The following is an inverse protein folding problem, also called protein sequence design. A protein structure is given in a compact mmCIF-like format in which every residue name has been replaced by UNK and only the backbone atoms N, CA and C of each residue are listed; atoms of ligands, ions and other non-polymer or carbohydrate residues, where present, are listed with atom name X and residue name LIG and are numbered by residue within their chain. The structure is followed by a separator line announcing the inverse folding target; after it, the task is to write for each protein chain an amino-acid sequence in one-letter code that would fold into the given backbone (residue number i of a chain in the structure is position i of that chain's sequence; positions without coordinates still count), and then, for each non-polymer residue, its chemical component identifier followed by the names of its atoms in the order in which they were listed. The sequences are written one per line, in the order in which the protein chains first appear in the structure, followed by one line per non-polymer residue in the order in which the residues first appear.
data_IF_958755963504
#
_entry.id   IF_958755963504
#
_cell.length_a   1.000
_cell.length_b   1.000
_cell.length_c   1.000
_cell.angle_alpha   90.00
_cell.angle_beta   90.00
_cell.angle_gamma   90.00
#
_symmetry.space_group_name_H-M   'P 1'
#
loop_
_entity.id
_entity.type
_entity.pdbx_description
1 polymer ?
#
# COMPACT_ATOMS: atom_id res chain seq x y z
N UNK A 1 24.25 22.29 -50.81
CA UNK A 1 24.24 22.02 -48.98
C UNK A 1 22.74 20.77 -49.25
N UNK A 2 23.84 19.73 -48.50
CA UNK A 2 23.19 18.12 -48.02
C UNK A 2 22.51 18.25 -46.91
N UNK A 3 21.18 18.87 -46.51
CA UNK A 3 20.95 18.35 -44.86
C UNK A 3 21.10 16.88 -44.42
N UNK A 4 21.24 16.99 -43.14
CA UNK A 4 21.09 15.29 -42.51
C UNK A 4 19.78 14.67 -42.06
N UNK A 5 19.79 13.86 -42.32
CA UNK A 5 18.27 13.13 -42.16
C UNK A 5 18.04 13.37 -41.10
N UNK A 6 16.55 13.25 -40.50
CA UNK A 6 16.17 13.92 -39.22
C UNK A 6 16.03 12.10 -38.68
N UNK A 7 15.99 12.93 -37.19
CA UNK A 7 16.70 11.54 -36.25
C UNK A 7 14.86 10.40 -36.51
N UNK A 8 15.66 9.36 -36.61
CA UNK A 8 13.91 8.69 -36.43
C UNK A 8 13.07 8.45 -35.30
N UNK A 9 11.86 8.91 -35.55
CA UNK A 9 10.91 8.76 -33.89
C UNK A 9 11.43 7.31 -33.02
N UNK A 10 11.59 8.63 -31.68
CA UNK A 10 12.03 7.46 -30.68
C UNK A 10 10.60 6.91 -30.36
N UNK A 11 11.04 5.67 -30.14
CA UNK A 11 9.82 4.39 -30.05
C UNK A 11 9.67 4.76 -28.89
N UNK A 12 8.21 5.04 -28.47
CA UNK A 12 7.37 5.02 -27.03
C UNK A 12 7.50 3.90 -26.71
N UNK A 13 8.23 3.12 -26.01
CA UNK A 13 7.43 1.88 -25.18
C UNK A 13 6.10 1.81 -24.58
N UNK A 14 5.39 0.92 -25.54
CA UNK A 14 3.87 0.47 -24.91
C UNK A 14 4.04 0.32 -23.46
N UNK A 15 3.02 1.47 -23.04
CA UNK A 15 2.69 0.94 -21.16
C UNK A 15 2.63 0.11 -20.88
N UNK A 16 2.55 -0.14 -19.97
CA UNK A 16 2.84 -1.72 -19.41
C UNK A 16 0.79 -2.51 -19.80
N UNK A 17 0.52 -3.61 -20.14
CA UNK A 17 -0.67 -3.93 -20.15
C UNK A 17 -0.97 -5.03 -18.67
N UNK A 18 -1.81 -3.99 -17.99
CA UNK A 18 -2.29 -4.36 -16.15
C UNK A 18 -3.39 -5.48 -16.81
N UNK A 19 -3.78 -6.54 -16.52
CA UNK A 19 -5.32 -7.23 -15.88
C UNK A 19 -6.33 -6.08 -15.62
N UNK A 20 -7.49 -5.97 -15.92
CA UNK A 20 -8.33 -4.98 -15.59
C UNK A 20 -8.74 -5.24 -14.53
N UNK A 21 -8.47 -4.19 -13.31
CA UNK A 21 -9.06 -3.87 -11.62
C UNK A 21 -9.47 -3.10 -11.69
N UNK A 22 -10.61 -3.70 -10.99
CA UNK A 22 -11.15 -2.42 -10.36
C UNK A 22 -11.22 -2.01 -9.10
N UNK A 23 -10.87 -2.67 -8.10
CA UNK A 23 -10.37 -2.09 -6.83
C UNK A 23 -8.86 -2.68 -6.65
N UNK A 24 -8.08 -1.23 -5.78
CA UNK A 24 -6.59 -2.17 -5.41
C UNK A 24 -6.99 -1.33 -3.67
N UNK A 25 -6.98 -2.39 -2.63
CA UNK A 25 -7.15 -2.87 -1.53
C UNK A 25 -5.54 -2.87 -0.89
N UNK A 26 -4.75 -1.50 -0.44
CA UNK A 26 -3.21 -1.54 0.60
C UNK A 26 -3.41 -1.78 1.81
N UNK A 27 -3.44 -2.90 2.43
CA UNK A 27 -3.07 -3.25 3.66
C UNK A 27 -1.87 -3.16 4.31
N UNK A 28 -1.53 -2.36 5.36
CA UNK A 28 -0.09 -1.99 6.01
C UNK A 28 0.05 -2.81 7.32
N UNK A 29 0.98 -3.62 7.60
CA UNK A 29 1.37 -4.29 8.69
C UNK A 29 2.53 -3.69 8.95
N UNK A 30 3.17 -3.82 10.33
CA UNK A 30 3.88 -2.98 11.11
C UNK A 30 5.37 -3.64 11.84
N UNK A 31 6.10 -3.63 11.04
CA UNK A 31 7.45 -4.14 12.20
C UNK A 31 7.79 -5.24 11.94
N UNK A 32 7.89 -5.97 10.99
CA UNK A 32 7.91 -7.41 11.04
C UNK A 32 8.55 -7.54 9.36
N UNK A 33 9.94 -8.21 9.42
CA UNK A 33 10.73 -8.94 8.39
C UNK A 33 10.04 -10.03 7.93
N UNK A 34 10.71 -10.55 6.44
CA UNK A 34 10.25 -11.39 5.65
C UNK A 34 10.21 -12.44 6.54
N UNK A 35 11.69 -13.09 7.14
CA UNK A 35 11.59 -14.20 7.86
C UNK A 35 10.75 -14.54 8.86
N UNK A 36 10.32 -13.42 9.44
CA UNK A 36 9.50 -13.32 11.00
C UNK A 36 7.97 -14.33 10.45
N UNK A 37 7.55 -13.42 9.30
CA UNK A 37 6.08 -13.39 8.82
C UNK A 37 6.19 -14.97 7.57
N UNK A 38 6.95 -15.59 6.73
CA UNK A 38 7.21 -16.47 5.64
C UNK A 38 7.56 -17.97 6.32
N UNK A 39 6.56 -18.73 6.54
CA UNK A 39 6.22 -19.93 7.44
C UNK A 39 6.36 -20.08 8.76
N UNK A 40 6.04 -19.05 9.18
CA UNK A 40 5.85 -19.04 10.62
C UNK A 40 4.43 -19.65 11.05
N UNK A 41 4.77 -20.27 11.83
CA UNK A 41 3.26 -21.33 12.15
C UNK A 41 2.04 -20.26 13.30
N UNK A 42 2.73 -18.66 13.47
CA UNK A 42 1.56 -18.20 13.90
C UNK A 42 1.33 -16.99 13.49
N UNK A 43 1.73 -17.20 11.78
CA UNK A 43 0.97 -16.17 10.68
C UNK A 43 0.27 -17.55 9.82
N UNK A 44 -0.52 -18.36 10.13
CA UNK A 44 -1.50 -19.51 9.64
C UNK A 44 -2.18 -19.20 7.71
N UNK A 45 -2.95 -18.13 8.29
CA UNK A 45 -3.64 -17.51 7.73
C UNK A 45 -2.50 -16.43 6.65
N UNK A 46 -2.31 -15.13 6.68
CA UNK A 46 -0.89 -15.13 6.03
C UNK A 46 0.00 -16.09 5.05
N UNK A 47 0.35 -17.33 5.73
CA UNK A 47 1.22 -17.82 5.10
C UNK A 47 -0.01 -18.82 3.95
N UNK A 48 -1.09 -18.74 3.68
CA UNK A 48 -2.51 -18.77 3.05
C UNK A 48 -2.55 -18.11 1.74
N UNK A 49 -2.57 -16.60 2.07
CA UNK A 49 -2.68 -15.45 1.00
C UNK A 49 -1.06 -15.86 0.47
N UNK A 50 0.01 -15.94 1.45
CA UNK A 50 1.30 -15.94 0.87
C UNK A 50 1.25 -17.64 -0.44
N UNK A 51 0.78 -18.50 0.15
CA UNK A 51 0.41 -19.85 -1.22
C UNK A 51 -0.23 -19.33 -2.33
N UNK A 52 -1.32 -18.46 -1.70
CA UNK A 52 -2.31 -18.49 -2.96
C UNK A 52 -2.11 -16.62 -3.95
N UNK A 53 -0.87 -16.14 -3.66
CA UNK A 53 -0.76 -15.11 -4.35
C UNK A 53 0.69 -14.76 -4.95
N UNK A 54 1.08 -13.77 -4.96
CA UNK A 54 2.47 -13.55 -5.47
C UNK A 54 3.44 -12.92 -4.25
N UNK A 55 4.36 -13.59 -4.13
CA UNK A 55 5.32 -13.13 -2.91
C UNK A 55 6.80 -12.51 -3.61
N UNK A 56 7.10 -11.31 -2.97
CA UNK A 56 7.78 -10.48 -3.57
C UNK A 56 8.99 -11.17 -2.41
N UNK A 57 9.91 -11.64 -3.07
CA UNK A 57 10.85 -11.90 -1.76
C UNK A 57 12.21 -11.35 -1.97
N UNK A 58 12.08 -10.04 -2.37
CA UNK A 58 13.18 -9.40 -2.29
C UNK A 58 12.55 -7.87 -2.41
N UNK A 59 11.54 -7.70 -1.59
CA UNK A 59 11.03 -6.78 -0.70
C UNK A 59 11.75 -6.00 0.17
N UNK A 60 11.38 -4.24 -0.04
CA UNK A 60 12.85 -3.45 0.83
C UNK A 60 11.71 -2.99 1.55
N UNK A 61 11.43 -2.23 2.64
CA UNK A 61 11.14 -0.82 2.98
C UNK A 61 12.07 0.49 3.01
N UNK A 62 11.61 1.47 3.05
CA UNK A 62 12.85 2.39 2.06
C UNK A 62 13.79 3.05 3.07
N UNK A 63 12.90 3.18 4.90
CA UNK A 63 14.01 3.45 5.81
C UNK A 63 13.15 3.25 7.13
N UNK A 64 13.85 3.89 8.30
CA UNK A 64 13.15 3.85 9.52
C UNK A 64 13.19 4.96 9.92
N UNK A 65 11.99 5.30 11.12
CA UNK A 65 10.85 4.68 11.52
C UNK A 65 9.93 4.46 10.68
N UNK A 66 8.69 3.98 11.28
CA UNK A 66 7.84 4.00 10.40
C UNK A 66 6.77 4.63 9.48
N UNK A 67 6.66 5.81 10.07
CA UNK A 67 5.69 7.15 9.22
C UNK A 67 6.73 7.60 8.09
N UNK A 68 7.69 7.96 7.51
CA UNK A 68 7.98 7.76 6.11
C UNK A 68 8.00 6.78 5.42
N UNK A 69 7.95 5.48 5.56
CA UNK A 69 7.41 4.75 4.92
C UNK A 69 6.07 4.91 4.30
N UNK A 70 5.28 5.14 5.03
CA UNK A 70 3.90 5.17 4.58
C UNK A 70 3.59 6.21 3.91
N UNK A 71 4.90 7.24 4.07
CA UNK A 71 4.66 8.65 2.97
C UNK A 71 5.32 8.31 1.87
N UNK A 72 6.36 7.07 1.68
CA UNK A 72 6.76 6.49 0.49
C UNK A 72 6.13 5.82 -0.19
N UNK A 73 4.61 4.71 0.66
CA UNK A 73 3.96 4.34 -0.38
C UNK A 73 2.88 4.77 -0.66
N UNK A 74 2.56 6.07 -0.22
CA UNK A 74 1.38 6.87 -0.43
C UNK A 74 1.26 8.10 -1.19
N UNK A 75 3.07 8.95 -0.98
CA UNK A 75 2.87 9.99 -1.95
C UNK A 75 4.49 10.07 -3.00
N UNK A 76 5.09 9.15 -2.86
CA UNK A 76 6.42 8.76 -3.26
C UNK A 76 7.51 9.83 -2.43
N UNK A 77 6.83 10.29 -1.21
CA UNK A 77 7.96 11.26 -0.18
C UNK A 77 8.58 10.18 0.86
N UNK A 78 10.08 11.02 0.94
CA UNK A 78 10.48 10.48 2.14
C UNK A 78 10.41 11.51 2.81
N UNK A 79 9.84 11.48 4.16
CA UNK A 79 10.03 12.48 5.41
C UNK A 79 11.31 12.25 6.03
N UNK A 80 12.15 12.84 6.35
CA UNK A 80 12.94 13.22 7.13
C UNK A 80 13.05 13.28 8.75
N UNK A 81 11.99 13.45 9.12
CA UNK A 81 11.78 13.72 10.59
C UNK A 81 10.82 12.40 11.41
N UNK A 82 11.09 11.53 10.66
CA UNK A 82 10.60 10.38 11.58
C UNK A 82 9.23 10.25 12.01
N UNK A 83 8.75 10.31 12.89
CA UNK A 83 7.41 9.59 13.49
C UNK A 83 6.79 10.80 13.77
N UNK A 84 7.12 12.50 13.28
CA UNK A 84 6.21 13.34 13.64
C UNK A 84 4.83 13.50 13.76
N UNK A 85 4.13 13.91 14.47
CA UNK A 85 2.65 14.24 14.35
C UNK A 85 1.94 15.47 14.45
N UNK A 86 1.72 16.12 13.69
CA UNK A 86 1.33 16.01 12.62
C UNK A 86 2.97 16.17 11.42
N UNK A 87 3.09 15.91 10.30
CA UNK A 87 4.82 15.22 10.43
C UNK A 87 5.09 17.03 8.95
N UNK A 88 5.94 17.73 9.74
CA UNK A 88 6.24 18.59 9.77
C UNK A 88 6.84 19.06 8.33
N UNK A 89 7.44 17.59 7.78
CA UNK A 89 8.90 17.65 6.88
C UNK A 89 7.49 17.04 5.25
N UNK A 90 6.34 16.96 5.76
CA UNK A 90 5.87 16.31 4.30
C UNK A 90 4.36 18.16 4.37
N UNK A 91 4.75 18.38 3.01
CA UNK A 91 3.65 19.51 2.50
C UNK A 91 2.48 18.92 2.33
N UNK A 92 1.35 19.72 2.65
CA UNK A 92 0.17 19.01 2.97
C UNK A 92 -0.73 18.93 1.23
N UNK A 93 -0.58 19.88 0.58
CA UNK A 93 -0.81 19.73 -0.76
C UNK A 93 -0.46 19.09 -1.75
N UNK A 94 1.10 18.41 -1.17
CA UNK A 94 2.04 17.14 -2.17
C UNK A 94 1.40 16.63 -2.84
N UNK A 95 1.13 16.17 -4.15
CA UNK A 95 0.65 15.06 -5.23
C UNK A 95 0.78 14.25 -4.30
N UNK A 96 0.10 12.85 -3.74
CA UNK A 96 -0.02 11.93 -3.58
C UNK A 96 -1.34 10.87 -4.12
N UNK A 97 -1.39 9.42 -3.60
CA UNK A 97 -2.08 8.49 -4.40
C UNK A 97 -3.72 8.73 -4.55
N UNK A 98 -3.98 9.46 -3.40
CA UNK A 98 -5.09 9.61 -3.11
C UNK A 98 -5.75 10.87 -4.18
N UNK A 99 -4.98 11.97 -4.21
CA UNK A 99 -5.40 13.08 -4.72
C UNK A 99 -5.22 12.36 -6.24
N UNK A 100 -4.20 11.95 -6.68
CA UNK A 100 -4.30 11.35 -8.20
C UNK A 100 -5.79 10.72 -8.45
N UNK A 101 -5.98 9.92 -7.41
CA UNK A 101 -7.15 8.77 -7.49
C UNK A 101 -8.44 9.58 -7.81
N UNK A 102 -8.84 10.46 -7.01
CA UNK A 102 -9.70 12.02 -6.95
C UNK A 102 -9.83 12.88 -8.10
N UNK A 103 -8.65 13.38 -8.81
CA UNK A 103 -8.40 13.71 -10.15
C UNK A 103 -8.52 12.64 -11.51
N UNK A 104 -8.12 11.52 -11.22
CA UNK A 104 -9.12 10.92 -12.12
C UNK A 104 -10.64 10.60 -11.90
N UNK A 105 -11.09 10.97 -11.66
CA UNK A 105 -12.77 10.99 -11.05
C UNK A 105 -12.61 9.46 -10.88
N UNK A 106 -11.97 9.03 -9.86
CA UNK A 106 -12.26 7.73 -9.33
C UNK A 106 -12.51 7.72 -7.40
N UNK A 107 -12.78 7.15 -6.64
CA UNK A 107 -13.35 7.17 -5.46
C UNK A 107 -11.52 6.57 -4.66
N UNK A 108 -11.14 7.44 -3.58
CA UNK A 108 -10.29 6.90 -2.71
C UNK A 108 -11.29 7.00 -1.49
N UNK A 109 -10.72 6.10 -0.36
CA UNK A 109 -10.57 6.07 1.23
C UNK A 109 -9.80 5.23 1.84
N UNK A 110 -9.16 6.19 3.01
CA UNK A 110 -8.37 5.87 4.19
C UNK A 110 -9.07 4.83 5.15
N UNK A 111 -9.14 3.80 5.61
CA UNK A 111 -9.81 3.09 6.87
C UNK A 111 -8.77 2.75 7.86
N UNK A 112 -9.21 3.47 8.94
CA UNK A 112 -7.63 3.31 9.97
C UNK A 112 -8.87 2.38 11.31
N UNK A 113 -8.03 1.50 11.45
CA UNK A 113 -9.04 0.76 13.23
C UNK A 113 -8.91 1.91 14.52
N UNK A 114 -9.81 1.34 14.72
CA UNK A 114 -9.69 2.65 16.57
C UNK A 114 -9.45 4.18 16.45
N UNK A 115 -10.04 4.32 14.99
CA UNK A 115 -9.98 5.91 14.48
C UNK A 115 -11.87 6.09 14.90
N UNK A 116 -11.61 7.46 15.86
CA UNK A 116 -13.05 7.38 16.98
C UNK A 116 -14.19 7.84 15.27
N UNK A 117 -13.96 8.57 14.64
CA UNK A 117 -14.81 8.96 13.84
C UNK A 117 -14.60 9.67 12.28
N UNK A 118 -15.13 9.47 11.32
CA UNK A 118 -14.86 10.17 10.45
C UNK A 118 -14.29 11.02 10.07
N UNK A 119 -12.59 11.82 9.54
CA UNK A 119 -12.55 12.69 9.59
C UNK A 119 -11.70 13.10 10.85
N UNK A 120 -11.08 12.62 11.52
CA UNK A 120 -10.36 12.63 12.78
C UNK A 120 -9.05 13.03 12.41
N UNK A 121 -8.41 14.07 13.01
CA UNK A 121 -7.02 14.62 12.57
C UNK A 121 -6.20 14.47 13.66
N UNK A 122 -6.54 13.95 15.02
CA UNK A 122 -5.65 13.46 16.20
C UNK A 122 -4.21 12.38 15.36
N UNK A 123 -3.46 12.89 16.34
CA UNK A 123 -2.07 12.18 16.44
C UNK A 123 -2.55 10.72 17.17
N UNK A 124 -3.06 10.45 17.98
CA UNK A 124 -3.50 9.57 18.64
C UNK A 124 -5.06 9.13 18.97
N UNK A 125 -5.51 8.19 19.30
CA UNK A 125 -6.65 7.41 20.02
C UNK A 125 -6.62 6.35 20.76
N UNK A 126 -6.35 6.03 21.55
CA UNK A 126 -6.61 4.23 22.11
C UNK A 126 -5.99 4.33 21.34
N UNK A 127 -5.69 2.81 20.61
CA UNK A 127 -4.95 1.76 19.80
C UNK A 127 -4.52 2.74 18.31
N UNK A 128 -5.90 3.73 17.90
CA UNK A 128 -5.11 4.50 16.35
C UNK A 128 -3.91 5.36 16.74
N UNK A 129 -2.91 4.91 15.46
CA UNK A 129 -2.21 5.90 15.72
C UNK A 129 -1.68 6.85 14.18
N UNK A 130 -1.98 7.99 14.15
CA UNK A 130 -2.02 8.49 13.15
C UNK A 130 -1.27 8.50 12.00
N UNK A 131 0.59 8.43 12.31
CA UNK A 131 1.04 8.47 11.59
C UNK A 131 1.04 7.14 11.30
N UNK A 132 0.66 6.05 11.49
CA UNK A 132 0.46 5.12 9.88
C UNK A 132 -1.00 5.30 8.98
N UNK A 133 -1.58 6.22 9.35
CA UNK A 133 -2.71 7.13 8.09
C UNK A 133 -2.49 8.70 7.30
N UNK A 134 -1.76 7.78 6.23
CA UNK A 134 -0.83 9.19 5.62
C UNK A 134 -1.30 9.89 5.61
N UNK A 135 -2.74 9.64 4.29
CA UNK A 135 -3.71 10.50 3.90
C UNK A 135 -4.41 11.74 4.55
N UNK A 136 -3.86 11.59 5.77
CA UNK A 136 -4.73 12.33 6.63
C UNK A 136 -3.59 13.70 7.22
N UNK A 137 -2.22 13.19 6.55
CA UNK A 137 -1.87 14.78 6.46
C UNK A 137 -1.93 15.42 5.41
N UNK A 138 -2.48 15.36 4.28
CA UNK A 138 -3.10 16.25 2.82
C UNK A 138 -4.27 16.56 3.15
N UNK A 139 -4.16 18.18 3.18
CA UNK A 139 -5.28 18.84 2.76
C UNK A 139 -5.81 18.51 1.43
N UNK A 140 -5.54 18.03 -0.13
CA UNK A 140 -6.15 17.65 -0.82
C UNK A 140 -6.90 16.47 -0.89
N UNK A 141 -6.78 15.67 0.21
CA UNK A 141 -7.73 14.34 0.58
C UNK A 141 -8.80 14.94 1.18
N UNK A 142 -9.84 15.26 0.80
CA UNK A 142 -11.49 15.52 1.68
C UNK A 142 -11.31 14.41 3.18
N UNK A 143 -12.08 15.23 4.13
CA UNK A 143 -11.71 14.95 5.28
C UNK A 143 -12.57 13.60 5.10
N UNK A 144 -13.79 13.03 5.16
CA UNK A 144 -14.92 12.51 4.86
C UNK A 144 -14.17 10.95 4.43
N UNK A 145 -13.12 11.17 3.49
CA UNK A 145 -12.07 9.77 2.79
C UNK A 145 -11.64 9.25 3.85
N UNK A 146 -11.22 9.91 5.21
CA UNK A 146 -10.76 9.44 6.27
C UNK A 146 -11.94 8.42 7.46
N UNK A 147 -11.90 7.18 7.17
CA UNK A 147 -12.77 7.02 7.68
C UNK A 147 -12.61 5.77 8.87
N UNK A 148 -13.45 5.59 9.75
CA UNK A 148 -13.33 4.04 10.92
C UNK A 148 -13.11 2.95 9.92
N UNK A 149 -12.22 1.90 10.54
CA UNK A 149 -12.67 0.88 9.85
C UNK A 149 -13.98 -0.22 9.68
N UNK A 150 -15.07 0.29 10.54
CA UNK A 150 -16.10 -0.15 10.54
C UNK A 150 -16.86 0.42 9.57
N UNK A 151 -16.19 1.49 9.08
CA UNK A 151 -17.27 1.58 7.69
C UNK A 151 -17.35 1.46 6.32
N UNK A 152 -16.39 -0.06 6.59
CA UNK A 152 -15.49 -0.24 5.49
C UNK A 152 -16.50 -1.74 4.81
N UNK A 153 -17.56 -1.33 5.20
CA UNK A 153 -18.72 -2.06 4.97
C UNK A 153 -19.96 -1.32 4.94
N UNK A 154 -20.46 -1.52 3.47
CA UNK A 154 -20.65 -2.42 2.74
C UNK A 154 -19.76 -2.66 1.85
N UNK A 155 -19.22 -3.43 0.91
CA UNK A 155 -18.22 -3.61 0.11
C UNK A 155 -18.62 -3.23 -0.94
N UNK A 156 -19.80 -3.28 -1.85
CA UNK A 156 -20.17 -2.74 -2.80
C UNK A 156 -20.27 -1.14 -3.15
N UNK A 157 -19.96 -0.50 -1.75
CA UNK A 157 -19.17 0.99 -2.07
C UNK A 157 -17.43 0.52 -1.41
N UNK A 158 -17.17 -0.01 -2.15
CA UNK A 158 -15.17 -0.35 -1.73
C UNK A 158 -15.23 0.76 -3.13
N UNK A 159 -13.89 1.60 -2.58
CA UNK A 159 -13.72 2.74 -3.77
C UNK A 159 -12.19 2.21 -4.61
N UNK A 160 -12.14 2.87 -5.32
CA UNK A 160 -11.12 2.47 -6.93
C UNK A 160 -9.75 1.61 -5.91
N UNK A 161 -10.01 2.72 -4.77
CA UNK A 161 -8.14 2.54 -4.41
C UNK A 161 -8.53 2.87 -2.45
N UNK A 162 -8.76 1.66 -1.75
CA UNK A 162 -8.69 1.71 -0.33
C UNK A 162 -7.44 1.47 0.47
N UNK A 163 -6.74 2.36 1.45
CA UNK A 163 -6.02 1.64 2.13
C UNK A 163 -6.64 1.48 3.36
N UNK A 164 -6.21 0.41 3.68
CA UNK A 164 -6.34 -0.22 5.37
C UNK A 164 -4.98 -0.53 6.09
N UNK A 165 -5.47 0.00 7.63
CA UNK A 165 -4.36 0.03 8.60
C UNK A 165 -4.93 -0.10 10.02
N UNK A 166 -4.57 -1.46 10.08
CA UNK A 166 -5.19 -2.29 11.52
C UNK A 166 -4.65 -0.78 12.97
N UNK A 167 -4.87 -1.17 13.51
CA UNK A 167 -4.71 -0.63 15.02
C UNK A 167 -3.46 -1.26 16.08
N UNK A 168 -2.70 -0.50 16.67
CA UNK A 168 -1.82 -0.82 17.17
C UNK A 168 -0.96 -2.52 17.31
N UNK A 169 -2.44 -2.70 18.13
CA UNK A 169 -2.39 -3.96 18.84
C UNK A 169 -2.55 -5.00 17.32
N UNK A 170 -3.20 -4.74 16.57
CA UNK A 170 -3.96 -5.95 15.57
C UNK A 170 -2.86 -5.55 14.02
N UNK A 171 -2.07 -4.56 14.15
CA UNK A 171 -1.19 -4.58 13.06
C UNK A 171 0.24 -4.89 13.23
N UNK A 172 0.49 -6.16 14.35
CA UNK A 172 1.70 -6.04 15.22
C UNK A 172 2.98 -5.75 15.04
N UNK A 173 2.69 -4.25 15.37
CA UNK A 173 3.43 -2.65 16.44
C UNK A 173 3.38 -3.01 17.53
N UNK A 174 2.77 -3.32 18.57
CA UNK A 174 2.22 -3.65 19.67
C UNK A 174 2.13 -5.05 20.24
N UNK A 175 1.37 -5.81 19.45
CA UNK A 175 0.37 -7.12 19.37
C UNK A 175 1.45 -8.14 18.84
N UNK A 176 0.97 -9.32 19.03
CA UNK A 176 1.98 -10.40 18.25
C UNK A 176 1.00 -10.56 16.53
N UNK A 177 2.43 -11.04 15.84
CA UNK A 177 1.93 -11.66 14.93
C UNK A 177 0.60 -12.34 14.98
N UNK A 178 0.81 -13.62 15.79
CA UNK A 178 -0.45 -14.70 16.23
C UNK A 178 -2.10 -13.40 16.17
N UNK A 179 -1.55 -12.33 16.81
CA UNK A 179 -3.17 -11.62 16.68
C UNK A 179 -2.99 -11.22 15.65
N UNK A 180 -2.41 -10.43 15.03
CA UNK A 180 -2.24 -9.66 13.22
C UNK A 180 -3.10 -10.82 12.22
N UNK A 181 -2.70 -12.16 12.25
CA UNK A 181 -3.06 -12.98 11.43
C UNK A 181 -4.33 -13.36 11.98
N UNK A 182 -4.74 -13.62 13.02
CA UNK A 182 -6.29 -13.72 13.11
C UNK A 182 -6.98 -12.35 12.87
N UNK A 183 -6.57 -11.65 13.14
CA UNK A 183 -7.52 -10.08 13.10
C UNK A 183 -7.35 -10.29 11.57
N UNK A 184 -6.52 -9.98 10.63
CA UNK A 184 -6.43 -10.31 9.30
C UNK A 184 -7.58 -11.58 8.68
N UNK A 185 -7.67 -12.28 9.27
CA UNK A 185 -8.60 -13.41 8.81
C UNK A 185 -9.92 -12.86 9.59
N UNK A 186 -10.20 -12.41 10.15
CA UNK A 186 -11.45 -12.43 11.19
C UNK A 186 -12.85 -11.49 10.24
N UNK A 187 -11.00 -10.15 10.51
CA UNK A 187 -12.00 -9.05 9.50
C UNK A 187 -11.51 -8.65 8.33
N UNK A 188 -10.74 -9.00 7.45
CA UNK A 188 -10.49 -9.00 6.33
C UNK A 188 -10.85 -10.16 5.30
N UNK A 189 -10.82 -11.50 5.92
CA UNK A 189 -11.47 -12.65 5.15
C UNK A 189 -12.68 -12.32 4.34
N UNK A 190 -13.54 -11.73 4.74
CA UNK A 190 -15.09 -11.77 4.04
C UNK A 190 -14.84 -11.08 3.09
N UNK A 191 -13.73 -10.07 3.11
CA UNK A 191 -13.84 -8.80 1.70
C UNK A 191 -12.45 -9.92 0.85
N UNK A 192 -11.39 -10.38 0.94
CA UNK A 192 -11.07 -10.98 0.39
C UNK A 192 -11.52 -12.04 -0.39
N UNK A 193 -12.35 -12.65 0.34
CA UNK A 193 -13.42 -13.59 -0.46
C UNK A 193 -14.53 -12.63 -1.83
N UNK A 194 -15.05 -11.64 -1.49
CA UNK A 194 -15.71 -10.87 -2.20
C UNK A 194 -14.94 -10.16 -2.93
N UNK A 195 -13.49 -9.71 -2.65
CA UNK A 195 -12.94 -9.13 -3.66
C UNK A 195 -12.49 -10.05 -5.12
N UNK A 196 -12.45 -11.40 -4.92
CA UNK A 196 -12.09 -12.42 -5.41
C UNK A 196 -13.03 -12.36 -6.94
N UNK A 197 -14.38 -11.85 -6.46
CA UNK A 197 -15.37 -11.71 -8.01
C UNK A 197 -15.61 -10.30 -8.30
N UNK A 198 -15.16 -9.42 -7.63
CA UNK A 198 -14.60 -8.00 -7.88
C UNK A 198 -13.83 -7.71 -8.35
N UNK A 199 -12.95 -8.43 -8.85
CA UNK A 199 -11.39 -7.94 -9.81
C UNK A 199 -10.67 -7.01 -9.00
N UNK A 200 -10.29 -7.63 -7.56
CA UNK A 200 -9.56 -6.77 -6.21
C UNK A 200 -8.39 -7.23 -6.49
N UNK A 201 -7.51 -6.33 -6.44
CA UNK A 201 -5.85 -6.68 -5.59
C UNK A 201 -5.80 -6.11 -4.63
N UNK A 202 -5.46 -7.41 -3.79
CA UNK A 202 -4.99 -6.75 -2.56
C UNK A 202 -3.46 -6.70 -2.51
N UNK A 203 -3.25 -5.26 -2.23
CA UNK A 203 -1.26 -5.54 -1.77
C UNK A 203 -1.20 -5.24 -0.06
N UNK A 204 -1.00 -6.53 0.31
CA UNK A 204 -0.29 -6.91 1.77
C UNK A 204 1.07 -6.72 1.79
N UNK A 205 1.11 -5.55 2.81
CA UNK A 205 2.63 -5.19 2.79
C UNK A 205 2.96 -4.48 4.23
N UNK A 206 4.35 -4.63 4.62
CA UNK A 206 4.55 -4.03 5.77
C UNK A 206 5.34 -2.23 5.96
N UNK A 207 5.28 -1.73 6.65
CA UNK A 207 5.67 -0.41 6.53
C UNK A 207 7.15 -0.47 6.85
N UNK A 208 7.50 -1.13 7.38
CA UNK A 208 9.13 -1.29 7.90
C UNK A 208 9.50 -3.07 8.32
N UNK A 209 10.66 -3.35 8.39
CA UNK A 209 11.27 -4.68 8.87
C UNK A 209 11.11 -4.31 10.36
N UNK A 210 11.74 -6.00 11.11
CA UNK A 210 11.55 -5.79 12.71
C UNK A 210 13.20 -4.58 12.88
N UNK A 211 13.14 -4.50 14.24
CA UNK A 211 14.05 -2.78 14.73
C UNK A 211 15.31 -3.23 14.58
N UNK A 212 15.92 -4.65 14.33
CA UNK A 212 17.21 -5.07 14.47
C UNK A 212 17.43 -5.28 12.74
N UNK A 213 16.44 -5.26 11.93
CA UNK A 213 16.66 -6.01 10.45
C UNK A 213 17.39 -4.84 9.36
N UNK A 214 18.38 -4.28 9.47
CA UNK A 214 19.51 -2.83 8.97
C UNK A 214 19.21 -3.57 7.12
N UNK A 215 18.75 -4.85 6.82
CA UNK A 215 18.47 -4.60 5.63
C UNK A 215 16.97 -4.22 4.97
N UNK A 216 16.21 -3.90 6.25
CA UNK A 216 14.22 -3.65 6.11
C UNK A 216 13.83 -4.51 5.04
N UNK A 217 13.87 -5.71 5.17
CA UNK A 217 13.75 -7.02 4.26
C UNK A 217 12.39 -7.16 4.79
N UNK A 218 10.88 -6.77 3.97
CA UNK A 218 10.03 -6.88 4.39
C UNK A 218 9.15 -8.16 3.39
N UNK A 219 8.41 -8.71 3.80
CA UNK A 219 6.63 -9.74 3.23
C UNK A 219 6.06 -7.87 2.23
N UNK A 220 5.76 -8.43 1.00
CA UNK A 220 5.08 -8.04 0.07
C UNK A 220 4.30 -8.84 -0.79
N UNK A 221 2.85 -8.79 -0.56
CA UNK A 221 2.21 -10.06 -0.93
C UNK A 221 1.07 -9.32 -1.95
N UNK A 222 1.31 -9.79 -3.48
CA UNK A 222 -0.14 -9.57 -4.30
C UNK A 222 -1.25 -10.46 -4.04
N UNK A 223 -2.91 -10.32 -3.89
CA UNK A 223 -3.32 -11.35 -4.01
C UNK A 223 -4.63 -11.24 -4.96
N UNK A 224 -5.43 -11.98 -5.64
CA UNK A 224 -6.55 -11.48 -6.38
C UNK A 224 -6.64 -12.56 -7.54
N UNK A 225 -7.40 -12.15 -8.17
CA UNK A 225 -7.88 -13.45 -9.18
C UNK A 225 -7.10 -13.31 -10.18
N UNK A 226 -6.60 -12.00 -10.60
CA UNK A 226 -5.51 -11.80 -11.86
C UNK A 226 -4.17 -11.80 -11.54
N UNK A 227 -3.59 -11.98 -9.78
CA UNK A 227 -2.41 -12.09 -9.73
C UNK A 227 -2.13 -13.94 -9.97
N UNK A 228 -0.58 -14.44 -10.79
CA UNK A 228 -0.58 -15.52 -10.60
C UNK A 228 0.61 -15.73 -9.58
N UNK A 229 0.03 -16.74 -8.60
CA UNK A 229 0.37 -17.14 -7.34
C UNK A 229 1.87 -17.81 -7.44
N UNK A 230 2.96 -17.24 -6.61
CA UNK A 230 4.54 -17.62 -7.11
C UNK A 230 5.07 -16.94 -6.11
N UNK A 231 6.74 -17.03 -6.20
CA UNK A 231 7.50 -16.40 -5.57
C UNK A 231 8.26 -15.42 -6.54
N UNK A 232 8.71 -14.09 -6.28
CA UNK A 232 8.97 -12.99 -6.94
C UNK A 232 10.20 -12.56 -7.08
N UNK A 233 11.51 -12.45 -7.42
CA UNK A 233 13.02 -12.04 -6.89
C UNK A 233 13.17 -10.68 -7.16
N UNK A 234 12.42 -10.60 -7.51
CA UNK A 234 12.33 -8.71 -8.23
C UNK A 234 12.85 -7.92 -7.10
N UNK A 235 13.56 -6.79 -6.87
CA UNK A 235 13.68 -5.71 -5.72
C UNK A 235 12.55 -5.04 -6.04
N UNK A 236 12.23 -4.61 -5.21
CA UNK A 236 11.18 -3.96 -4.92
C UNK A 236 10.93 -3.02 -3.51
N UNK A 237 10.48 -1.70 -3.94
CA UNK A 237 9.99 -1.05 -2.37
C UNK A 237 8.76 -0.80 -2.55
N UNK A 238 8.89 0.31 -1.40
CA UNK A 238 7.32 1.17 -1.45
C UNK A 238 6.99 2.08 -2.56
N UNK A 239 8.07 2.55 -3.31
CA UNK A 239 8.01 3.73 -4.60
C UNK A 239 7.45 2.69 -5.59
N UNK A 240 8.15 1.33 -6.20
CA UNK A 240 7.80 0.41 -7.11
C UNK A 240 5.99 0.30 -6.65
N UNK A 241 5.61 -0.69 -5.55
CA UNK A 241 4.79 -0.34 -5.09
C UNK A 241 3.18 0.59 -5.98
N UNK A 242 3.56 1.54 -4.98
CA UNK A 242 3.18 2.71 -5.66
C UNK A 242 2.58 3.04 -6.89
N UNK A 243 4.28 3.02 -7.51
CA UNK A 243 4.25 3.36 -9.30
C UNK A 243 3.52 2.26 -10.03
N UNK A 244 3.15 1.16 -9.12
CA UNK A 244 2.27 0.24 -9.99
C UNK A 244 0.63 0.25 -9.40
N UNK A 245 0.48 0.99 -8.58
CA UNK A 245 -1.03 1.38 -8.46
C UNK A 245 -1.11 2.25 -9.53
N UNK A 246 -0.49 3.06 -9.37
CA UNK A 246 -0.66 4.63 -10.39
C UNK A 246 -1.20 4.16 -11.57
N UNK A 247 0.37 3.23 -12.14
CA UNK A 247 0.15 2.43 -13.61
C UNK A 247 -1.62 2.18 -13.61
N UNK A 248 -1.47 1.05 -13.03
CA UNK A 248 -3.39 0.13 -13.23
C UNK A 248 -4.16 1.30 -13.17
N UNK A 249 -4.35 2.11 -12.32
CA UNK A 249 -5.14 3.39 -13.15
C UNK A 249 -5.08 4.43 -14.04
N UNK A 250 -3.68 4.36 -14.31
CA UNK A 250 -3.50 5.34 -15.32
C UNK A 250 -3.24 6.82 -14.99
N UNK A 251 -2.61 6.83 -13.47
CA UNK A 251 -2.33 7.88 -12.60
C UNK A 251 -1.35 8.57 -12.84
N UNK A 252 -1.10 9.97 -12.08
CA UNK A 252 0.09 10.77 -12.46
C UNK A 252 1.08 9.77 -11.44
N UNK A 253 2.16 9.79 -11.89
CA UNK A 253 2.93 9.39 -10.53
C UNK A 253 3.66 10.18 -10.16
N UNK A 254 3.42 9.65 -8.52
CA UNK A 254 4.07 10.83 -7.65
C UNK A 254 5.31 10.66 -7.12
N UNK A 255 6.07 11.64 -6.81
CA UNK A 255 7.09 12.09 -6.42
C UNK A 255 8.20 11.29 -6.80
N UNK A 256 9.21 10.22 -5.53
CA UNK A 256 9.86 8.67 -6.12
C UNK A 256 9.19 8.04 -7.01
N UNK A 257 8.19 7.66 -6.61
CA UNK A 257 7.44 6.48 -7.59
C UNK A 257 7.91 7.19 -9.53
N UNK A 258 7.82 8.04 -9.58
CA UNK A 258 8.17 8.55 -11.12
C UNK A 258 9.30 7.92 -11.72
N UNK A 259 10.19 7.54 -10.92
CA UNK A 259 11.18 6.81 -12.12
C UNK A 259 11.44 5.54 -11.82
N UNK A 260 10.24 4.93 -10.82
CA UNK A 260 10.65 3.55 -10.84
C UNK A 260 9.75 2.43 -12.16
N UNK A 261 9.87 1.47 -12.34
CA UNK A 261 9.06 0.19 -12.62
C UNK A 261 8.24 -0.12 -11.66
N UNK A 262 7.09 -0.25 -12.59
CA UNK A 262 5.78 -1.00 -12.04
C UNK A 262 5.98 -2.75 -12.22
N UNK A 263 5.56 -3.19 -10.87
CA UNK A 263 5.97 -4.70 -11.22
C UNK A 263 4.41 -5.24 -11.91
N UNK A 264 4.84 -6.42 -12.96
CA UNK A 264 4.40 -6.50 -14.34
C UNK A 264 4.41 -7.93 -14.45
N UNK A 265 5.18 -8.88 -13.72
CA UNK A 265 5.61 -10.40 -14.18
C UNK A 265 4.48 -10.94 -13.05
N UNK A 266 3.99 -10.74 -12.61
CA UNK A 266 3.22 -10.99 -11.56
C UNK A 266 1.31 -11.49 -12.14
N UNK A 267 0.99 -11.04 -13.27
CA UNK A 267 -0.15 -11.25 -13.26
C UNK A 267 -0.22 -12.66 -14.43
N UNK A 268 -1.83 -12.86 -14.32
CA UNK A 268 -2.35 -13.38 -15.32
C UNK A 268 -2.74 -13.55 -16.71
#
# INVERSE_FOLDING_TARGET
MIFPPLPAPALIAAAPAFPRIDHVVVIVEENKSLGQIVANRKAPYLNTLIRGGALFVNAHAVTHPSQPNYFALFAGLLDTNGDDCPAAGVPAEAPNLGSEVIAAHRTFAGYAESLPYTGYSGCAYDDYARKHAPWVQFSNIPRRDNRPFTALKPYDELPAVAMIVPNLENDMHSGSIARGDVWLKRNLGPLFSWGWHHRTLFVITWDEGGSFDLTNHIPTIFYGPMVKPGRYPEVIDHYAVLRTIEDIFHLRATGRALPEKPITDCWR
#
